data_IF_613945884398
#
_entry.id   IF_613945884398
#
_cell.length_a   1.000
_cell.length_b   1.000
_cell.length_c   1.000
_cell.angle_alpha   90.00
_cell.angle_beta   90.00
_cell.angle_gamma   90.00
#
_symmetry.space_group_name_H-M   'P 1'
#
loop_
_entity.id
_entity.type
_entity.pdbx_description
1 polymer ?
#
# COMPACT_ATOMS: atom_id res chain seq x y z
N UNK A 1 4.74 19.90 -0.74
CA UNK A 1 5.77 18.85 -1.61
C UNK A 1 4.58 17.66 -2.31
N UNK A 2 3.95 17.33 -3.41
CA UNK A 2 3.11 16.45 -3.64
C UNK A 2 3.99 14.73 -2.90
N UNK A 3 4.89 15.11 -4.26
CA UNK A 3 6.00 13.90 -3.77
C UNK A 3 5.74 12.83 -2.14
N UNK A 4 6.17 14.01 -1.15
CA UNK A 4 6.33 13.07 -0.11
C UNK A 4 4.93 12.38 0.71
N UNK A 5 3.30 13.25 0.09
CA UNK A 5 2.25 12.64 0.45
C UNK A 5 2.25 11.24 -0.13
N UNK A 6 2.61 11.21 -1.63
CA UNK A 6 2.39 9.90 -2.12
C UNK A 6 3.35 8.55 -2.02
N UNK A 7 4.53 8.87 -1.89
CA UNK A 7 5.76 7.97 -0.46
C UNK A 7 4.77 7.92 0.35
N UNK A 8 4.48 8.44 1.13
CA UNK A 8 3.47 8.11 2.53
C UNK A 8 2.63 7.29 2.10
N UNK A 9 1.59 7.56 1.18
CA UNK A 9 0.78 6.79 0.60
C UNK A 9 1.21 5.29 0.19
N UNK A 10 2.55 4.94 -0.15
CA UNK A 10 3.17 3.90 -0.92
C UNK A 10 3.48 3.03 0.12
N UNK A 11 4.31 3.83 1.37
CA UNK A 11 4.42 2.84 2.83
C UNK A 11 3.56 2.36 3.13
N UNK A 12 2.19 3.42 3.02
CA UNK A 12 1.05 2.86 4.35
C UNK A 12 0.26 1.71 3.55
N UNK A 13 0.69 1.71 2.16
CA UNK A 13 0.26 0.20 1.76
C UNK A 13 0.65 -1.13 1.53
N UNK A 14 2.15 -0.50 1.85
CA UNK A 14 3.19 -2.16 1.59
C UNK A 14 3.37 -2.74 3.15
N UNK A 15 2.88 -1.64 4.89
CA UNK A 15 2.68 -1.88 5.67
C UNK A 15 1.13 -2.96 5.92
N UNK A 16 0.41 -2.39 5.30
CA UNK A 16 -0.69 -2.72 4.87
C UNK A 16 -1.21 -4.18 4.29
N UNK A 17 -0.16 -4.49 3.41
CA UNK A 17 0.07 -5.68 3.06
C UNK A 17 0.61 -6.37 3.81
N UNK A 18 1.49 -6.39 4.44
CA UNK A 18 2.78 -6.57 5.53
C UNK A 18 1.67 -7.79 6.57
N UNK A 19 0.88 -6.54 6.87
CA UNK A 19 -0.50 -7.00 8.15
C UNK A 19 -1.71 -7.97 7.60
N UNK A 20 -1.70 -7.88 6.30
CA UNK A 20 -2.72 -9.08 5.56
C UNK A 20 -2.01 -10.27 5.50
N UNK A 21 -0.92 -10.73 4.98
CA UNK A 21 -0.30 -11.56 5.08
C UNK A 21 -0.35 -12.30 6.09
N UNK A 22 0.51 -11.34 7.18
CA UNK A 22 0.10 -12.02 8.56
C UNK A 22 -0.43 -12.69 9.02
N UNK A 23 -2.05 -11.78 8.55
CA UNK A 23 -3.35 -13.02 8.92
C UNK A 23 -3.49 -13.74 8.32
N UNK A 24 -3.21 -13.61 7.36
CA UNK A 24 -3.73 -14.90 6.27
C UNK A 24 -2.01 -16.05 6.19
N UNK A 25 -1.56 -15.84 7.37
CA UNK A 25 -0.24 -17.31 7.46
C UNK A 25 0.49 -16.96 6.06
N UNK A 26 0.36 -16.21 5.28
CA UNK A 26 0.86 -16.25 4.20
C UNK A 26 2.53 -15.83 5.08
N UNK A 27 3.76 -16.58 3.49
CA UNK A 27 4.97 -16.33 3.82
C UNK A 27 5.89 -14.97 3.81
N UNK A 28 6.33 -14.21 4.77
CA UNK A 28 6.60 -12.93 4.73
C UNK A 28 7.40 -12.42 3.42
N UNK A 29 6.89 -10.73 2.68
CA UNK A 29 7.29 -10.84 2.01
C UNK A 29 8.32 -9.51 2.07
N UNK A 30 9.57 -9.85 1.18
CA UNK A 30 10.57 -8.70 1.11
C UNK A 30 9.59 -7.28 0.73
N UNK A 31 9.92 -5.70 1.74
CA UNK A 31 8.99 -4.63 1.22
C UNK A 31 9.36 -4.29 -0.05
N UNK A 32 10.42 -4.63 -0.77
CA UNK A 32 10.75 -4.10 -2.50
C UNK A 32 10.13 -5.02 -3.47
N UNK A 33 9.52 -6.35 -2.93
CA UNK A 33 8.41 -7.15 -3.51
C UNK A 33 7.19 -6.24 -3.57
N UNK A 34 6.60 -5.90 -2.13
CA UNK A 34 5.25 -5.25 -1.96
C UNK A 34 5.41 -3.86 -2.51
N UNK A 35 6.36 -3.49 -2.81
CA UNK A 35 6.02 -1.99 -3.66
C UNK A 35 5.99 -2.65 -5.16
N UNK A 36 6.80 -3.32 -5.42
CA UNK A 36 6.24 -3.80 -6.54
C UNK A 36 5.46 -4.19 -7.07
N UNK A 37 4.45 -5.27 -6.37
CA UNK A 37 2.97 -5.58 -6.14
C UNK A 37 2.21 -4.23 -6.34
N UNK A 38 2.33 -3.02 -5.78
CA UNK A 38 1.46 -2.04 -5.60
C UNK A 38 1.92 -0.95 -6.83
N UNK A 39 3.08 -1.29 -7.44
CA UNK A 39 3.58 -0.09 -8.40
C UNK A 39 3.25 -0.83 -9.83
N UNK A 40 3.11 -2.38 -9.80
CA UNK A 40 3.62 -3.22 -11.11
C UNK A 40 2.86 -2.29 -12.39
N UNK A 41 3.66 -2.10 -12.82
CA UNK A 41 3.69 -1.77 -14.49
C UNK A 41 4.79 -2.59 -14.92
N UNK A 42 4.35 -3.16 -16.10
CA UNK A 42 6.09 -4.28 -16.90
C UNK A 42 6.95 -4.04 -17.43
N UNK A 43 7.84 -2.72 -16.52
CA UNK A 43 9.23 -2.06 -16.44
C UNK A 43 9.47 -1.42 -15.30
N UNK A 44 10.76 -1.52 -15.15
CA UNK A 44 11.33 -0.56 -14.16
C UNK A 44 10.94 0.73 -15.15
N UNK A 45 10.62 0.99 -16.03
CA UNK A 45 10.48 2.44 -16.48
C UNK A 45 8.90 3.14 -15.42
N UNK A 46 7.93 2.25 -15.15
CA UNK A 46 7.22 3.02 -14.67
C UNK A 46 6.96 3.44 -13.10
N UNK A 47 8.54 2.65 -12.80
CA UNK A 47 9.24 3.06 -11.22
C UNK A 47 9.78 4.41 -11.10
N UNK A 48 10.61 4.50 -12.49
CA UNK A 48 11.70 5.91 -13.00
C UNK A 48 10.58 6.77 -13.31
N UNK A 49 9.31 6.26 -14.02
CA UNK A 49 8.39 7.21 -15.00
C UNK A 49 7.70 7.95 -13.22
N UNK A 50 7.48 7.06 -12.37
CA UNK A 50 6.69 7.40 -11.33
C UNK A 50 7.54 8.49 -10.29
N UNK A 51 8.72 8.34 -9.79
CA UNK A 51 9.68 8.96 -10.00
C UNK A 51 9.71 10.64 -10.27
N UNK A 52 10.10 10.62 -11.23
CA UNK A 52 10.18 11.75 -12.41
C UNK A 52 9.24 12.14 -12.71
N UNK A 53 7.96 12.12 -12.94
CA UNK A 53 6.85 12.62 -13.36
C UNK A 53 5.63 12.78 -12.23
N UNK A 54 5.91 12.09 -11.23
CA UNK A 54 5.22 12.09 -9.93
C UNK A 54 3.89 11.54 -10.33
N UNK A 55 3.14 10.37 -11.27
CA UNK A 55 1.70 9.81 -11.84
C UNK A 55 1.32 9.08 -11.02
N UNK A 56 0.91 9.60 -9.92
CA UNK A 56 0.78 8.72 -8.57
C UNK A 56 -1.00 8.73 -8.45
N UNK A 57 -1.81 9.40 -9.70
CA UNK A 57 -3.32 9.12 -10.14
C UNK A 57 -3.22 7.36 -10.96
N UNK A 58 -2.22 6.86 -11.62
CA UNK A 58 -2.48 5.68 -11.92
C UNK A 58 -2.29 4.60 -11.02
N UNK A 59 -1.62 4.69 -10.24
CA UNK A 59 -0.95 3.76 -8.69
C UNK A 59 -2.40 3.86 -8.21
N UNK A 60 -3.05 4.69 -7.95
CA UNK A 60 -4.20 4.85 -7.10
C UNK A 60 -5.23 4.33 -7.67
N UNK A 61 -5.53 4.43 -8.69
CA UNK A 61 -6.66 4.17 -9.52
C UNK A 61 -6.87 2.64 -9.68
N UNK A 62 -5.65 1.89 -9.45
CA UNK A 62 -5.55 0.74 -9.88
C UNK A 62 -4.90 -0.38 -8.80
N UNK A 63 -4.59 0.13 -7.16
CA UNK A 63 -3.55 -0.65 -6.69
C UNK A 63 -4.78 -1.43 -5.88
N UNK A 64 -5.92 -1.56 -5.61
CA UNK A 64 -7.08 -2.94 -5.79
C UNK A 64 -6.74 -3.64 -6.44
N UNK A 65 -6.84 -4.35 -7.32
CA UNK A 65 -7.04 -4.94 -8.77
C UNK A 65 -5.49 -5.23 -8.62
N UNK A 66 -5.04 -4.71 -9.04
CA UNK A 66 -3.23 -5.13 -8.72
C UNK A 66 -2.93 -5.97 -7.78
N UNK A 67 -3.25 -5.49 -6.44
CA UNK A 67 -3.07 -6.68 -5.47
C UNK A 67 -3.96 -7.37 -5.23
N UNK A 68 -5.23 -7.12 -5.57
CA UNK A 68 -5.73 -8.98 -5.42
C UNK A 68 -5.22 -9.89 -6.26
N UNK A 69 -4.68 -9.33 -7.67
CA UNK A 69 -4.04 -10.23 -8.39
C UNK A 69 -2.68 -10.94 -8.15
N UNK A 70 -1.83 -9.74 -7.24
CA UNK A 70 -0.86 -10.40 -6.86
C UNK A 70 -1.30 -11.70 -5.78
N UNK A 71 -1.83 -10.97 -4.85
CA UNK A 71 -2.42 -12.57 -3.61
C UNK A 71 -2.63 -13.42 -4.18
N UNK A 72 -3.61 -13.29 -5.58
CA UNK A 72 -4.34 -14.55 -5.82
C UNK A 72 -3.11 -15.69 -6.66
N UNK A 73 -1.86 -15.37 -7.55
CA UNK A 73 -0.73 -15.09 -7.76
C UNK A 73 0.08 -16.00 -7.03
N UNK A 74 0.44 -15.39 -5.31
CA UNK A 74 0.95 -15.85 -4.34
C UNK A 74 0.38 -16.95 -3.43
N UNK A 75 -0.76 -17.24 -4.20
CA UNK A 75 -1.82 -18.94 -3.48
C UNK A 75 -2.32 -17.81 -1.92
N UNK A 76 -2.44 -16.53 -2.04
CA UNK A 76 -2.99 -15.70 -0.81
C UNK A 76 -4.86 -15.49 -1.18
N UNK A 77 -5.36 -16.61 -1.03
CA UNK A 77 -6.75 -16.79 -1.30
C UNK A 77 -7.91 -16.23 -0.52
N UNK A 78 -8.69 -16.10 -0.92
CA UNK A 78 -10.02 -15.30 0.38
C UNK A 78 -10.00 -13.71 0.25
N UNK A 79 -8.61 -13.10 -0.24
CA UNK A 79 -9.11 -11.71 0.00
C UNK A 79 -10.01 -10.88 -0.92
N UNK A 80 -10.98 -10.09 -0.20
CA UNK A 80 -11.82 -9.66 -1.00
C UNK A 80 -11.49 -7.91 -1.54
N UNK A 81 -11.74 -7.32 -2.44
CA UNK A 81 -12.05 -5.90 -2.53
C UNK A 81 -12.03 -5.17 -0.88
N UNK A 82 -13.57 -5.68 -0.57
CA UNK A 82 -14.19 -5.27 0.78
C UNK A 82 -13.41 -5.01 2.04
N UNK A 83 -12.33 -6.04 2.01
CA UNK A 83 -11.40 -6.18 2.70
C UNK A 83 -10.26 -5.58 2.80
N UNK A 84 -9.77 -5.30 1.30
CA UNK A 84 -8.63 -4.48 1.42
C UNK A 84 -9.43 -3.08 1.63
N UNK A 85 -10.17 -2.22 1.42
CA UNK A 85 -11.31 -1.28 1.73
C UNK A 85 -11.23 -0.85 3.02
N UNK A 86 -11.85 -1.72 4.06
CA UNK A 86 -11.67 -1.94 5.47
C UNK A 86 -10.57 -1.77 5.92
N UNK A 87 -9.51 -2.50 5.52
CA UNK A 87 -7.95 -2.09 6.44
C UNK A 87 -7.13 -0.76 5.86
N UNK A 88 -7.29 -0.73 4.62
CA UNK A 88 -7.08 1.46 4.57
C UNK A 88 -7.41 2.06 5.10
N UNK A 89 -9.17 2.08 5.38
CA UNK A 89 -9.75 2.98 5.90
C UNK A 89 -9.59 2.70 7.54
N UNK A 90 -8.89 1.61 7.93
CA UNK A 90 -9.06 1.24 9.24
C UNK A 90 -7.77 2.22 10.09
N UNK A 91 -6.56 1.64 8.85
CA UNK A 91 -5.14 2.03 8.74
C UNK A 91 -4.74 3.57 8.63
N UNK A 92 -5.88 4.41 7.79
CA UNK A 92 -6.04 5.75 7.68
C UNK A 92 -6.53 6.56 9.26
N UNK A 93 -7.43 5.45 9.26
CA UNK A 93 -8.36 6.21 11.05
C UNK A 93 -7.29 6.25 12.10
N UNK A 94 -6.20 4.96 12.29
CA UNK A 94 -5.39 5.32 13.10
C UNK A 94 -4.26 5.71 13.44
N UNK A 95 -3.68 6.06 12.00
CA UNK A 95 -2.33 7.23 11.36
C UNK A 95 -2.77 8.75 12.50
N UNK A 96 -4.04 8.56 11.76
CA UNK A 96 -5.36 10.11 12.23
C UNK A 96 -5.00 10.22 13.34
N UNK A 97 -5.23 8.97 14.16
CA UNK A 97 -6.05 9.42 15.62
C UNK A 97 -4.21 9.24 16.16
N UNK A 98 -3.32 8.94 16.20
CA UNK A 98 -1.63 8.54 16.45
C UNK A 98 -1.24 10.03 15.97
N UNK A 99 -1.40 11.02 14.62
CA UNK A 99 -1.42 12.26 14.51
C UNK A 99 -2.19 13.65 15.41
N UNK A 100 -3.12 12.95 16.33
CA UNK A 100 -3.76 13.95 17.08
C UNK A 100 -3.45 13.50 18.24
N UNK A 101 -3.06 12.26 19.05
CA UNK A 101 -2.40 11.89 19.98
C UNK A 101 -1.24 12.51 20.33
N UNK A 102 -0.14 12.60 19.23
CA UNK A 102 1.10 13.11 19.26
C UNK A 102 1.20 14.61 19.51
N UNK A 103 0.04 15.63 18.86
CA UNK A 103 -0.46 16.92 18.69
C UNK A 103 -0.46 17.68 20.04
N UNK A 104 -1.55 16.33 20.99
CA UNK A 104 -2.22 16.77 22.39
C UNK A 104 -0.91 16.15 23.23
N UNK A 105 0.53 15.55 23.17
CA UNK A 105 1.22 15.37 24.02
C UNK A 105 2.44 16.00 23.78
N UNK A 106 2.44 17.17 22.55
CA UNK A 106 3.29 17.97 22.31
C UNK A 106 3.06 19.65 22.34
N UNK A 107 1.99 19.86 23.58
CA UNK A 107 1.28 21.65 24.03
C UNK A 107 1.59 21.24 25.54
#
# INVERSE_FOLDING_TARGET
>A
MPINRHISLLETRVELLQDLLRRKNAPDIGWGCLQNIIAEGDGWSDWQDFLDHGRYAAIERNWYDRTLKALERMGVEDVTLDELRKLESSNQIARERQRMGSREASI
#
